data_IF_222020765464
#
_entry.id   IF_222020765464
#
_cell.length_a   1.000
_cell.length_b   1.000
_cell.length_c   1.000
_cell.angle_alpha   90.00
_cell.angle_beta   90.00
_cell.angle_gamma   90.00
#
_symmetry.space_group_name_H-M   'P 1'
#
loop_
_entity.id
_entity.type
_entity.pdbx_description
1 polymer ?
#
# COMPACT_ATOMS: atom_id res chain seq x y z
N UNK A 1 -13.98 -11.62 7.07
CA UNK A 1 -13.87 -10.44 7.70
C UNK A 1 -14.57 -9.61 7.03
N UNK A 2 -16.00 -8.60 6.98
CA UNK A 2 -16.50 -7.57 5.98
C UNK A 2 -16.39 -6.83 6.53
N UNK A 3 -16.23 -5.00 6.21
CA UNK A 3 -16.40 -3.96 6.85
C UNK A 3 -18.14 -3.45 6.19
N UNK A 4 -18.21 -2.54 7.04
CA UNK A 4 -19.09 -1.63 6.31
C UNK A 4 -18.77 -0.30 5.76
N UNK A 5 -19.71 0.20 4.63
CA UNK A 5 -20.00 1.55 4.12
C UNK A 5 -19.00 2.70 5.03
N UNK A 6 -19.03 2.79 6.33
CA UNK A 6 -19.05 3.52 7.23
C UNK A 6 -17.68 3.80 7.26
N UNK A 7 -16.37 2.44 7.41
CA UNK A 7 -15.54 2.55 7.51
C UNK A 7 -14.27 2.87 6.70
N UNK A 8 -15.25 3.28 5.76
CA UNK A 8 -14.26 3.79 3.92
C UNK A 8 -14.47 5.67 4.02
N UNK A 9 -13.01 6.08 4.01
CA UNK A 9 -13.21 7.28 3.13
C UNK A 9 -12.21 7.94 2.43
N UNK A 10 -12.61 8.45 1.83
CA UNK A 10 -11.64 9.33 0.17
C UNK A 10 -10.45 9.86 1.21
N UNK A 11 -9.82 9.67 0.31
CA UNK A 11 -8.20 10.32 1.38
C UNK A 11 -7.15 10.53 0.03
N UNK A 12 -6.84 12.23 0.26
CA UNK A 12 -5.39 12.47 -0.60
C UNK A 12 -4.06 12.35 0.20
N UNK A 13 -3.16 11.88 0.00
CA UNK A 13 -1.80 11.80 0.42
C UNK A 13 -1.03 11.95 -0.15
N UNK A 14 0.00 12.71 0.50
CA UNK A 14 1.68 12.66 -0.25
C UNK A 14 2.49 11.80 0.19
N UNK A 15 3.30 11.55 -1.54
CA UNK A 15 4.31 10.70 -1.55
C UNK A 15 5.51 11.72 -1.81
N UNK A 16 6.66 10.95 -1.81
CA UNK A 16 8.00 11.61 -2.08
C UNK A 16 7.87 12.14 -3.42
N UNK A 17 7.16 11.63 -4.31
CA UNK A 17 7.20 12.10 -5.84
C UNK A 17 5.71 12.13 -6.33
N UNK A 18 4.69 12.99 -5.64
CA UNK A 18 3.42 13.27 -6.22
C UNK A 18 2.07 12.51 -4.74
N UNK A 19 1.27 13.11 -5.45
CA UNK A 19 -0.33 12.65 -4.53
C UNK A 19 -0.97 11.68 -5.29
N UNK A 20 -1.51 10.72 -3.98
CA UNK A 20 -2.03 9.00 -4.45
C UNK A 20 -3.65 10.34 -4.32
N UNK A 21 -4.65 9.04 -4.70
CA UNK A 21 -6.21 9.31 -4.16
C UNK A 21 -6.26 8.05 -3.46
N UNK A 22 -6.44 7.42 -2.10
CA UNK A 22 -6.89 6.49 -2.17
C UNK A 22 -7.82 6.56 -1.23
N UNK A 23 -8.55 5.27 -1.11
CA UNK A 23 -9.84 4.81 -0.28
C UNK A 23 -9.19 4.19 1.09
N UNK A 24 -9.15 5.50 1.95
CA UNK A 24 -8.66 4.58 3.43
C UNK A 24 -10.01 3.63 4.16
N UNK A 25 -9.68 3.06 4.85
CA UNK A 25 -9.96 2.23 6.00
C UNK A 25 -9.49 3.33 7.52
N UNK A 26 -10.48 3.31 8.25
CA UNK A 26 -10.32 3.13 10.03
C UNK A 26 -9.73 1.82 10.01
N UNK A 27 -8.60 1.67 10.92
CA UNK A 27 -7.70 0.49 11.37
C UNK A 27 -8.43 -0.10 12.32
N UNK A 28 -9.00 -1.12 12.48
CA UNK A 28 -9.54 -2.29 13.36
C UNK A 28 -8.64 -3.32 14.15
N UNK A 29 -9.48 -3.60 15.14
CA UNK A 29 -8.28 -5.02 15.81
C UNK A 29 -8.46 -6.15 14.92
N UNK A 30 -9.39 -6.41 14.51
CA UNK A 30 -8.63 -8.01 13.52
C UNK A 30 -8.11 -7.40 12.24
N UNK A 31 -8.18 -5.99 11.66
CA UNK A 31 -7.16 -5.51 10.28
C UNK A 31 -5.69 -5.91 11.49
N UNK A 32 -5.63 -5.39 12.37
CA UNK A 32 -3.90 -5.18 13.01
C UNK A 32 -3.48 -6.82 13.57
N UNK A 33 -4.56 -7.18 13.35
CA UNK A 33 -4.27 -8.87 14.05
C UNK A 33 -4.02 -9.13 13.01
N UNK A 34 -4.73 -9.20 11.54
CA UNK A 34 -4.25 -9.59 10.37
C UNK A 34 -2.92 -9.03 9.78
N UNK A 35 -2.84 -7.75 10.03
CA UNK A 35 -0.94 -6.97 9.73
C UNK A 35 -0.17 -7.93 10.46
N UNK A 36 -0.22 -7.72 11.53
CA UNK A 36 0.48 -9.00 12.58
C UNK A 36 1.05 -9.82 12.41
N UNK A 37 -0.23 -10.86 12.14
CA UNK A 37 -0.32 -12.28 11.32
C UNK A 37 1.05 -12.70 10.24
N UNK A 38 0.79 -11.46 8.75
CA UNK A 38 1.42 -11.45 8.03
C UNK A 38 2.81 -11.19 8.34
N UNK A 39 3.18 -10.30 9.10
CA UNK A 39 4.27 -10.04 9.35
C UNK A 39 5.37 -10.74 10.10
N UNK A 40 4.52 -11.66 11.07
CA UNK A 40 5.12 -12.95 11.45
C UNK A 40 5.29 -13.75 10.67
N UNK A 41 4.39 -14.35 9.46
CA UNK A 41 4.60 -14.83 8.79
C UNK A 41 5.42 -15.13 7.67
N UNK A 42 5.78 -13.79 7.19
CA UNK A 42 6.66 -13.66 6.40
C UNK A 42 8.52 -13.09 7.47
N UNK A 43 8.14 -13.03 8.46
CA UNK A 43 9.95 -12.48 9.53
C UNK A 43 10.53 -13.63 8.57
N UNK A 44 10.85 -15.17 8.74
CA UNK A 44 11.86 -15.93 8.12
C UNK A 44 12.18 -15.54 6.65
N UNK A 45 11.68 -14.74 6.18
CA UNK A 45 11.63 -14.55 4.60
C UNK A 45 12.20 -13.11 4.52
N UNK A 46 12.20 -12.04 5.41
CA UNK A 46 12.94 -10.91 5.24
C UNK A 46 14.15 -10.62 5.53
N UNK A 47 15.11 -9.95 4.65
CA UNK A 47 16.51 -9.51 4.73
C UNK A 47 16.56 -7.73 4.00
N UNK A 48 17.18 -7.45 5.25
CA UNK A 48 17.78 -6.25 4.71
C UNK A 48 19.11 -5.86 3.76
N UNK A 49 18.99 -4.78 3.38
CA UNK A 49 19.98 -4.41 2.00
C UNK A 49 19.28 -4.79 1.06
N UNK A 50 17.99 -5.03 0.73
CA UNK A 50 17.59 -5.07 -1.25
C UNK A 50 17.90 -4.23 -1.66
N UNK A 51 18.90 -4.25 -3.25
CA UNK A 51 19.10 -3.95 -4.20
C UNK A 51 17.79 -3.75 -5.54
N UNK A 52 17.93 -3.07 -6.72
CA UNK A 52 17.45 -3.06 -7.94
C UNK A 52 17.24 -4.47 -7.92
N UNK A 53 18.09 -5.53 -7.96
CA UNK A 53 17.72 -7.10 -8.15
C UNK A 53 16.51 -7.78 -7.74
N UNK A 54 16.60 -6.93 -6.22
CA UNK A 54 15.10 -7.59 -5.38
C UNK A 54 13.59 -7.15 -6.57
N UNK A 55 13.62 -6.27 -7.15
CA UNK A 55 12.47 -5.37 -7.46
C UNK A 55 12.13 -5.90 -9.21
N UNK A 56 11.02 -5.51 -9.30
CA UNK A 56 10.75 -5.92 -10.88
C UNK A 56 10.99 -4.66 -11.83
N UNK A 57 11.75 -4.55 -12.68
CA UNK A 57 12.12 -3.27 -13.44
C UNK A 57 10.33 -2.61 -14.24
N UNK A 58 10.89 -1.68 -14.15
CA UNK A 58 9.88 -0.69 -14.96
C UNK A 58 10.01 -0.89 -16.51
N UNK A 59 8.93 -1.60 -16.89
CA UNK A 59 8.77 -2.06 -18.70
C UNK A 59 9.40 -1.19 -20.01
N UNK A 60 9.69 0.27 -18.98
CA UNK A 60 9.85 1.53 -19.77
C UNK A 60 11.15 2.05 -19.45
N UNK A 61 11.93 1.21 -18.74
CA UNK A 61 13.28 1.27 -18.74
C UNK A 61 12.93 2.68 -17.48
N UNK A 62 12.16 3.18 -16.96
CA UNK A 62 12.07 4.03 -15.83
C UNK A 62 13.08 3.73 -14.43
N UNK A 63 13.88 4.65 -14.13
CA UNK A 63 15.04 4.29 -13.37
C UNK A 63 14.36 4.17 -11.87
N UNK A 64 14.81 3.60 -11.21
CA UNK A 64 14.02 3.02 -9.66
C UNK A 64 14.49 4.21 -8.77
N UNK A 65 12.96 4.83 -7.98
CA UNK A 65 13.16 5.73 -7.00
C UNK A 65 14.00 5.82 -6.26
N UNK A 66 15.22 6.81 -6.09
CA UNK A 66 16.34 6.26 -5.12
C UNK A 66 15.95 6.46 -3.73
N UNK A 67 14.80 6.54 -3.30
CA UNK A 67 14.28 6.07 -2.12
C UNK A 67 13.81 4.88 -2.02
N UNK A 68 13.45 4.08 -2.73
CA UNK A 68 12.48 3.19 -2.43
C UNK A 68 13.00 1.95 -1.84
N UNK A 69 14.31 1.50 -1.95
CA UNK A 69 15.42 0.88 -1.31
C UNK A 69 14.77 1.01 0.73
N UNK A 70 15.68 1.97 0.76
CA UNK A 70 15.16 2.54 1.82
C UNK A 70 13.99 2.57 2.83
N UNK A 71 13.01 2.97 1.34
CA UNK A 71 11.54 2.85 2.00
C UNK A 71 10.99 1.52 2.41
N UNK A 72 11.69 0.19 1.83
CA UNK A 72 11.46 -1.16 1.82
C UNK A 72 11.94 -2.12 3.15
N UNK A 73 13.15 -1.21 3.22
CA UNK A 73 13.20 -1.81 4.04
C UNK A 73 13.27 -1.41 5.74
N UNK A 74 13.12 -0.56 5.71
CA UNK A 74 12.44 0.12 7.10
C UNK A 74 10.77 0.41 7.45
N UNK A 75 9.85 -0.43 6.36
CA UNK A 75 8.73 -0.66 5.96
C UNK A 75 8.15 -0.86 7.28
N UNK A 76 8.51 -1.89 7.81
CA UNK A 76 7.89 -2.69 9.06
C UNK A 76 7.77 -1.91 10.27
N UNK A 77 8.93 -1.16 10.71
CA UNK A 77 9.26 -0.55 11.88
C UNK A 77 8.71 1.07 11.60
N UNK A 78 8.49 1.91 10.34
CA UNK A 78 7.61 2.69 9.97
C UNK A 78 6.16 2.61 9.71
N UNK A 79 5.45 1.91 9.08
CA UNK A 79 4.23 1.68 9.01
C UNK A 79 3.42 0.22 9.16
N UNK A 80 3.59 0.30 10.74
CA UNK A 80 2.95 -0.95 10.83
C UNK A 80 1.93 -0.49 12.31
N UNK A 81 1.32 -1.10 13.01
CA UNK A 81 0.55 -1.58 14.53
C UNK A 81 -0.01 0.15 13.97
N UNK A 82 0.53 1.01 15.68
CA UNK A 82 -0.23 2.36 15.23
C UNK A 82 -0.52 3.54 14.08
N UNK A 83 1.15 2.85 13.61
CA UNK A 83 1.30 4.03 11.98
C UNK A 83 0.75 3.13 10.56
N UNK A 84 -0.49 1.92 10.92
CA UNK A 84 -0.67 1.23 9.99
C UNK A 84 -1.69 2.01 9.29
N UNK A 85 -1.88 2.97 8.07
CA UNK A 85 -2.85 3.25 7.18
C UNK A 85 -3.47 2.20 6.36
N UNK A 86 -4.03 1.30 6.53
CA UNK A 86 -5.03 0.30 5.24
C UNK A 86 -5.47 1.06 4.39
N UNK A 87 -5.16 1.15 3.25
CA UNK A 87 -6.01 1.82 2.05
C UNK A 87 -5.38 0.93 0.42
N UNK A 88 -6.42 1.44 -0.49
CA UNK A 88 -6.34 0.89 -1.70
C UNK A 88 -5.90 1.76 -2.57
N UNK A 89 -5.13 2.62 -2.98
CA UNK A 89 -4.59 3.55 -4.06
C UNK A 89 -5.00 3.47 -5.03
N UNK A 90 -6.43 4.56 -5.58
CA UNK A 90 -7.22 4.50 -6.90
C UNK A 90 -6.28 5.13 -7.69
N UNK A 91 -5.33 6.19 -7.83
CA UNK A 91 -4.50 6.61 -8.72
C UNK A 91 -4.05 7.70 -8.08
N UNK A 92 -2.97 8.34 -9.09
CA UNK A 92 -2.35 9.41 -9.09
C UNK A 92 -2.36 10.48 -9.89
N UNK A 93 -2.55 11.90 -9.17
CA UNK A 93 -2.74 13.50 -9.93
C UNK A 93 -2.07 14.14 -9.43
N UNK A 94 -2.26 15.69 -10.16
CA UNK A 94 -1.70 17.35 -9.55
C UNK A 94 -2.85 16.94 -8.18
N UNK A 95 -1.89 17.86 -7.12
CA UNK A 95 -3.03 17.81 -6.06
C UNK A 95 -4.12 19.28 -6.08
N UNK A 96 -3.79 20.00 -7.14
CA UNK A 96 -5.43 20.59 -7.37
C UNK A 96 -6.47 19.85 -8.18
N UNK A 97 -5.99 18.84 -8.56
CA UNK A 97 -7.31 17.90 -9.43
C UNK A 97 -7.91 16.94 -8.33
N UNK A 98 -6.69 16.62 -7.58
CA UNK A 98 -7.20 15.36 -6.49
C UNK A 98 -8.09 15.99 -5.23
N UNK A 99 -7.68 17.30 -4.90
CA UNK A 99 -8.67 18.34 -3.48
C UNK A 99 -9.80 18.83 -4.86
N UNK A 100 -9.84 19.07 -5.75
CA UNK A 100 -11.31 19.18 -6.36
C UNK A 100 -12.62 17.71 -6.77
N UNK A 101 -11.69 16.51 -6.21
CA UNK A 101 -12.60 15.28 -6.10
C UNK A 101 -12.69 14.82 -4.93
N UNK A 102 -12.37 15.36 -4.23
CA UNK A 102 -11.90 14.67 -2.47
C UNK A 102 -13.17 14.86 -1.62
N UNK A 103 -13.92 15.74 -2.31
CA UNK A 103 -15.40 15.90 -2.49
C UNK A 103 -16.40 15.52 -2.71
N UNK A 104 -16.20 14.87 -3.96
CA UNK A 104 -17.07 13.83 -4.41
C UNK A 104 -17.29 12.42 -3.42
N UNK A 105 -18.67 12.55 -2.98
CA UNK A 105 -19.12 11.14 -2.66
C UNK A 105 -18.67 9.61 -3.93
N UNK A 106 -18.00 9.19 -2.63
CA UNK A 106 -18.33 7.68 -3.21
C UNK A 106 -19.09 6.56 -3.30
N UNK A 107 -19.86 5.89 -4.00
CA UNK A 107 -21.00 5.04 -3.48
C UNK A 107 -19.95 3.82 -2.67
N UNK A 108 -20.95 4.21 -1.20
CA UNK A 108 -20.24 2.72 -0.33
C UNK A 108 -20.53 1.51 -0.68
N UNK A 109 -19.62 0.69 -0.83
CA UNK A 109 -19.69 -1.04 -0.63
C UNK A 109 -18.72 -1.51 0.14
N UNK A 110 -19.12 -2.94 0.43
CA UNK A 110 -18.78 -3.97 1.18
C UNK A 110 -17.65 -4.27 0.56
N UNK A 111 -16.63 -4.86 1.48
CA UNK A 111 -15.27 -5.45 1.34
C UNK A 111 -15.29 -6.25 2.21
N UNK A 112 -13.94 -7.62 1.90
CA UNK A 112 -13.48 -8.63 2.84
C UNK A 112 -12.44 -9.38 1.86
N UNK A 113 -11.71 -9.65 2.48
CA UNK A 113 -10.25 -10.56 2.08
C UNK A 113 -10.64 -11.99 2.09
N UNK A 114 -10.91 -12.15 0.87
CA UNK A 114 -11.30 -13.59 0.29
C UNK A 114 -9.89 -14.40 0.41
N UNK A 115 -8.79 -13.40 -0.29
CA UNK A 115 -7.71 -14.73 -0.47
C UNK A 115 -6.08 -12.94 -0.30
N UNK A 116 -5.10 -13.99 0.04
CA UNK A 116 -3.97 -13.26 0.16
C UNK A 116 -2.55 -13.65 -0.91
N UNK A 117 -2.16 -13.19 -1.49
CA UNK A 117 -1.02 -13.15 -2.00
C UNK A 117 0.21 -12.42 -2.41
N UNK A 118 1.44 -13.27 -2.71
CA UNK A 118 2.77 -12.92 -2.39
C UNK A 118 2.91 -11.85 -3.80
N UNK A 119 3.39 -10.78 -4.34
CA UNK A 119 4.08 -10.35 -5.26
C UNK A 119 5.94 -9.77 -5.02
N UNK A 120 6.29 -9.99 -5.80
CA UNK A 120 7.62 -9.36 -5.95
C UNK A 120 7.12 -7.73 -6.64
N UNK A 121 8.10 -6.74 -5.57
CA UNK A 121 7.59 -5.56 -6.05
C UNK A 121 8.33 -4.85 -6.94
N UNK A 122 7.56 -3.40 -7.61
CA UNK A 122 8.37 -2.95 -8.53
C UNK A 122 8.66 -1.17 -8.54
N UNK A 123 8.67 -0.35 -9.07
CA UNK A 123 8.84 0.87 -8.68
C UNK A 123 7.67 1.42 -7.47
N UNK A 124 7.90 2.89 -6.74
CA UNK A 124 7.28 3.00 -6.15
C UNK A 124 6.99 1.89 -4.68
N UNK A 125 7.40 1.20 -4.89
CA UNK A 125 6.83 -0.38 -3.87
C UNK A 125 5.62 -0.44 -4.30
N UNK A 126 5.23 -0.82 -5.45
CA UNK A 126 3.59 -1.35 -6.13
C UNK A 126 4.03 -3.31 -6.15
N UNK A 127 3.06 -3.37 -6.26
CA UNK A 127 2.92 -4.88 -6.77
C UNK A 127 2.92 -5.20 -8.26
N UNK A 128 3.54 -5.74 -8.48
CA UNK A 128 4.12 -5.61 -10.26
C UNK A 128 4.53 -7.38 -10.65
N UNK A 129 4.80 -8.27 -9.91
CA UNK A 129 4.99 -9.54 -10.62
C UNK A 129 4.44 -10.23 -9.46
N UNK A 130 3.42 -11.29 -9.64
CA UNK A 130 2.88 -12.21 -8.65
C UNK A 130 3.70 -13.67 -8.37
N UNK A 131 3.71 -13.60 -6.99
CA UNK A 131 4.74 -15.09 -7.24
C UNK A 131 3.90 -16.11 -6.20
N UNK A 132 3.00 -16.30 -5.88
CA UNK A 132 1.52 -16.93 -5.23
C UNK A 132 0.50 -16.31 -4.55
N UNK A 133 0.28 -17.92 -4.16
CA UNK A 133 -1.00 -17.54 -3.03
C UNK A 133 -2.48 -18.16 -3.25
#
# INVERSE_FOLDING_TARGET
MCWEPADFFGSVSQTWNGFLQGITIKPSDEILALQTKVIQAMAPFRKSGGGQAAFVPDPTGTPFDPLLFKYVDSFVEKQAGKNYNPHVTTGTAPLEWLKAREEDPFQSFEFGVNKLTVYQLGNFGTAAKWLGG
#
